data_IF_108701699777
#
_entry.id   IF_108701699777
#
_cell.length_a   1.000
_cell.length_b   1.000
_cell.length_c   1.000
_cell.angle_alpha   90.00
_cell.angle_beta   90.00
_cell.angle_gamma   90.00
#
_symmetry.space_group_name_H-M   'P 1'
#
loop_
_entity.id
_entity.type
_entity.pdbx_description
1 polymer ?
#
# COMPACT_ATOMS: atom_id res chain seq x y z
N UNK A 1 -10.14 -24.24 20.30
CA UNK A 1 -9.22 -23.85 18.75
C UNK A 1 -10.09 -23.31 17.92
N UNK A 2 -11.60 -23.58 17.77
CA UNK A 2 -12.40 -23.19 16.53
C UNK A 2 -12.55 -21.62 17.00
N UNK A 3 -12.81 -20.93 18.45
CA UNK A 3 -13.29 -19.71 18.89
C UNK A 3 -11.93 -19.03 18.20
N UNK A 4 -10.65 -18.99 18.17
CA UNK A 4 -9.92 -18.18 17.90
C UNK A 4 -9.87 -18.28 16.25
N UNK A 5 -10.37 -18.89 15.67
CA UNK A 5 -9.62 -18.67 14.22
C UNK A 5 -11.28 -17.52 13.92
N UNK A 6 -12.49 -18.19 14.83
CA UNK A 6 -13.39 -17.02 14.22
C UNK A 6 -13.10 -15.69 14.43
N UNK A 7 -12.63 -15.67 15.81
CA UNK A 7 -12.44 -13.86 15.84
C UNK A 7 -11.00 -13.74 14.99
N UNK A 8 -10.12 -14.46 14.08
CA UNK A 8 -9.01 -13.91 13.13
C UNK A 8 -9.89 -13.17 12.05
N UNK A 9 -10.71 -14.40 11.45
CA UNK A 9 -11.49 -14.57 10.34
C UNK A 9 -12.41 -12.95 10.38
N UNK A 10 -12.96 -12.53 11.29
CA UNK A 10 -13.97 -11.39 12.06
C UNK A 10 -12.84 -10.31 11.49
N UNK A 11 -11.53 -10.12 12.00
CA UNK A 11 -10.42 -8.94 12.31
C UNK A 11 -9.90 -9.24 11.01
N UNK A 12 -9.59 -10.12 10.31
CA UNK A 12 -9.62 -10.17 8.62
C UNK A 12 -10.24 -9.78 7.80
N UNK A 13 -11.60 -9.83 7.47
CA UNK A 13 -12.78 -9.54 7.12
C UNK A 13 -12.89 -8.21 7.29
N UNK A 14 -12.86 -7.35 8.34
CA UNK A 14 -12.91 -6.58 8.86
C UNK A 14 -11.43 -5.21 7.90
N UNK A 15 -10.70 -6.16 8.62
CA UNK A 15 -9.23 -5.51 7.35
C UNK A 15 -9.75 -5.59 6.00
N UNK A 16 -9.97 -6.07 5.35
CA UNK A 16 -10.73 -6.46 3.91
C UNK A 16 -11.77 -5.41 3.96
N UNK A 17 -12.55 -5.12 4.46
CA UNK A 17 -13.48 -4.20 3.82
C UNK A 17 -12.91 -3.17 3.96
N UNK A 18 -11.98 -2.55 5.13
CA UNK A 18 -11.52 -1.10 5.54
C UNK A 18 -10.22 -0.82 4.33
N UNK A 19 -9.72 -1.98 3.56
CA UNK A 19 -8.55 -1.92 2.66
C UNK A 19 -9.58 -1.43 1.17
N UNK A 20 -10.57 -2.74 0.97
CA UNK A 20 -11.89 -2.23 -0.27
C UNK A 20 -11.70 -0.52 -0.24
N UNK A 21 -12.87 -0.34 1.20
CA UNK A 21 -13.03 1.42 1.51
C UNK A 21 -12.05 2.45 1.04
N UNK A 22 -10.79 1.90 1.46
CA UNK A 22 -9.83 3.45 1.61
C UNK A 22 -9.01 3.26 -0.11
N UNK A 23 -9.02 1.97 -0.60
CA UNK A 23 -8.31 1.39 -1.94
C UNK A 23 -9.68 2.29 -3.39
N UNK A 24 -11.04 2.51 -2.90
CA UNK A 24 -11.69 3.13 -3.70
C UNK A 24 -11.76 4.23 -3.76
N UNK A 25 -10.67 4.98 -3.26
CA UNK A 25 -10.59 6.41 -2.75
C UNK A 25 -9.46 6.94 -3.39
N UNK A 26 -8.46 5.84 -4.05
CA UNK A 26 -7.73 6.29 -4.37
C UNK A 26 -7.56 6.72 -6.00
N UNK A 27 -7.14 8.11 -6.14
CA UNK A 27 -7.13 8.52 -7.46
C UNK A 27 -5.87 8.49 -7.82
N UNK A 28 -4.66 8.67 -7.90
CA UNK A 28 -3.30 7.99 -8.33
C UNK A 28 -2.87 7.01 -7.91
N UNK A 29 -3.34 5.53 -8.70
CA UNK A 29 -2.89 4.50 -8.01
C UNK A 29 -1.21 4.21 -8.31
N UNK A 30 0.06 3.78 -7.27
CA UNK A 30 0.96 3.17 -7.49
C UNK A 30 1.18 2.10 -8.26
N UNK A 31 1.93 1.79 -8.49
CA UNK A 31 2.34 0.43 -9.29
C UNK A 31 2.71 -0.35 -7.99
N UNK A 32 2.14 -1.58 -8.14
CA UNK A 32 1.70 -2.58 -7.29
C UNK A 32 3.10 -3.39 -6.90
N UNK A 33 2.91 -3.46 -5.59
CA UNK A 33 4.02 -4.12 -4.72
C UNK A 33 3.95 -5.67 -4.86
N UNK A 34 5.23 -6.06 -5.88
CA UNK A 34 4.93 -7.46 -6.03
C UNK A 34 5.56 -8.22 -4.69
N UNK A 35 6.39 -7.48 -3.75
CA UNK A 35 6.96 -8.50 -2.79
C UNK A 35 5.81 -8.99 -1.76
N UNK A 36 4.48 -7.89 -2.02
CA UNK A 36 3.08 -8.36 -1.30
C UNK A 36 3.10 -9.51 -1.50
N UNK A 37 3.04 -10.01 -3.03
CA UNK A 37 2.38 -11.31 -3.69
C UNK A 37 2.89 -12.41 -3.58
N UNK A 38 4.71 -11.84 -3.19
CA UNK A 38 5.84 -13.19 -3.51
C UNK A 38 5.66 -13.55 -2.16
N UNK A 39 5.27 -12.44 -0.89
CA UNK A 39 4.98 -13.34 0.47
C UNK A 39 3.78 -14.04 0.61
N UNK A 40 2.70 -13.53 0.35
CA UNK A 40 1.39 -14.13 0.09
C UNK A 40 1.45 -15.51 -0.53
N UNK A 41 1.85 -15.82 -1.63
CA UNK A 41 2.19 -17.26 -2.35
C UNK A 41 3.42 -17.80 -0.98
N UNK A 42 4.31 -17.61 -0.47
CA UNK A 42 5.19 -17.91 -0.15
C UNK A 42 4.36 -18.37 1.92
N UNK A 43 4.06 -17.83 2.19
CA UNK A 43 3.06 -17.93 3.53
C UNK A 43 2.03 -18.75 3.18
N UNK A 44 1.36 -18.45 2.37
CA UNK A 44 0.18 -19.46 1.56
C UNK A 44 0.35 -20.56 1.42
N UNK A 45 1.37 -20.73 0.46
CA UNK A 45 2.21 -22.79 0.52
C UNK A 45 2.49 -23.11 2.09
N UNK A 46 2.84 -22.30 2.86
CA UNK A 46 3.56 -22.64 4.52
C UNK A 46 1.85 -23.57 4.60
N UNK A 47 0.77 -22.45 4.86
CA UNK A 47 -0.02 -22.66 5.57
C UNK A 47 -1.06 -23.80 4.89
N UNK A 48 -0.28 -24.36 3.82
CA UNK A 48 -1.18 -25.93 2.94
C UNK A 48 -0.29 -26.77 3.48
N UNK A 49 1.22 -26.96 3.78
CA UNK A 49 2.30 -27.89 4.14
C UNK A 49 0.80 -28.97 5.52
N UNK A 50 0.15 -28.63 6.29
CA UNK A 50 -0.21 -29.39 6.84
C UNK A 50 -2.03 -28.75 7.12
N UNK A 51 -2.94 -29.00 6.47
CA UNK A 51 -3.92 -28.24 6.57
C UNK A 51 -5.00 -28.98 6.84
N UNK A 52 -6.18 -28.16 8.05
CA UNK A 52 -7.19 -28.64 8.04
C UNK A 52 -8.49 -28.91 7.83
N UNK A 53 -9.79 -29.48 7.47
CA UNK A 53 -10.56 -29.43 7.22
C UNK A 53 -11.65 -28.78 7.76
N UNK A 54 -11.11 -28.18 8.55
CA UNK A 54 -11.93 -27.10 9.63
C UNK A 54 -12.38 -25.94 8.82
N UNK A 55 -13.67 -25.65 8.17
CA UNK A 55 -14.34 -24.48 7.91
C UNK A 55 -13.36 -23.24 8.23
N UNK A 56 -13.48 -23.02 9.54
CA UNK A 56 -12.68 -21.28 9.74
C UNK A 56 -11.65 -21.45 9.26
N UNK A 57 -10.72 -22.67 9.55
CA UNK A 57 -9.35 -22.62 8.83
C UNK A 57 -9.11 -22.76 7.64
N UNK A 58 -10.22 -22.56 6.70
CA UNK A 58 -10.02 -22.36 5.25
C UNK A 58 -10.72 -21.60 4.58
N UNK A 59 -11.54 -20.35 6.02
CA UNK A 59 -11.63 -19.17 5.82
C UNK A 59 -10.85 -18.15 5.63
N UNK A 60 -9.77 -18.58 7.33
CA UNK A 60 -8.95 -17.50 7.49
C UNK A 60 -7.78 -17.64 6.61
N UNK A 61 -7.25 -18.86 6.11
CA UNK A 61 -6.28 -18.80 4.54
C UNK A 61 -6.40 -18.02 3.66
N UNK A 62 -7.99 -18.05 3.32
CA UNK A 62 -8.45 -17.17 1.89
C UNK A 62 -8.53 -15.46 2.32
N UNK A 63 -8.92 -15.37 3.48
CA UNK A 63 -8.61 -13.95 3.95
C UNK A 63 -7.57 -13.38 3.92
N UNK A 64 -6.59 -14.03 4.64
CA UNK A 64 -5.21 -14.16 4.89
C UNK A 64 -4.39 -13.64 3.53
N UNK A 65 -4.86 -14.46 2.37
CA UNK A 65 -4.49 -14.55 1.22
C UNK A 65 -4.50 -13.24 0.10
N UNK A 66 -6.27 -13.34 0.81
CA UNK A 66 -6.89 -11.62 0.41
C UNK A 66 -6.23 -10.25 0.70
N UNK A 67 -6.23 -10.64 1.51
CA UNK A 67 -5.42 -9.17 2.10
C UNK A 67 -3.70 -8.73 2.03
N UNK A 68 -3.04 -9.95 1.67
CA UNK A 68 -1.27 -9.91 1.65
C UNK A 68 -1.95 -9.47 -0.05
N UNK A 69 -2.44 -10.08 -0.89
CA UNK A 69 -2.69 -9.12 -2.21
C UNK A 69 -3.44 -8.15 -2.16
N UNK A 70 -4.20 -7.63 -2.06
CA UNK A 70 -4.71 -6.34 -1.33
C UNK A 70 -3.59 -5.21 -0.74
N UNK A 71 -2.87 -5.80 -0.17
CA UNK A 71 -1.63 -4.94 0.38
C UNK A 71 -0.37 -5.03 -0.73
N UNK A 72 -0.98 -5.15 -1.62
CA UNK A 72 0.28 -4.62 -2.91
C UNK A 72 -0.15 -3.92 -3.51
N UNK A 73 -1.47 -3.06 -3.13
CA UNK A 73 -2.41 -2.04 -3.54
C UNK A 73 -1.98 -0.55 -2.83
N UNK A 74 -1.81 0.48 -3.65
CA UNK A 74 -1.45 1.42 -3.29
C UNK A 74 -1.88 2.45 -3.87
N UNK A 75 -1.11 4.39 -3.31
CA UNK A 75 -1.50 4.84 -4.28
C UNK A 75 -1.51 6.50 -3.01
N UNK A 76 -2.18 7.30 -3.67
CA UNK A 76 -2.59 8.74 -3.83
C UNK A 76 -3.95 8.56 -3.72
N UNK A 77 -4.83 8.73 -2.65
CA UNK A 77 -6.58 9.49 -2.88
C UNK A 77 -6.64 10.82 -2.15
N UNK A 78 -7.83 11.46 -2.18
CA UNK A 78 -8.41 12.36 -1.88
C UNK A 78 -7.90 13.58 -1.14
N UNK A 79 -7.84 12.82 0.44
CA UNK A 79 -7.99 12.87 1.94
C UNK A 79 -6.50 12.07 2.59
N UNK A 80 -6.26 11.35 1.94
CA UNK A 80 -5.25 10.48 2.47
C UNK A 80 -4.25 9.17 1.31
N UNK A 81 -2.96 9.13 1.74
CA UNK A 81 -2.56 8.23 1.27
C UNK A 81 -2.47 6.76 1.36
N UNK A 82 -3.05 6.08 0.83
CA UNK A 82 -2.91 4.14 1.11
C UNK A 82 -1.62 3.88 0.63
N UNK A 83 -1.12 3.24 1.71
CA UNK A 83 0.55 2.36 2.02
C UNK A 83 0.14 1.13 1.14
N UNK A 84 1.33 0.78 0.90
CA UNK A 84 1.59 -0.74 -0.13
C UNK A 84 2.38 -1.40 0.50
N UNK A 85 2.61 -2.33 0.29
CA UNK A 85 3.77 -3.63 1.05
C UNK A 85 3.32 -4.04 2.80
N UNK A 86 4.35 -4.76 3.25
CA UNK A 86 4.41 -5.54 4.40
C UNK A 86 3.75 -4.19 5.79
N UNK A 87 3.93 -3.05 5.15
CA UNK A 87 3.04 -2.22 5.97
C UNK A 87 2.22 -1.13 5.57
N UNK A 88 1.07 -2.25 5.29
CA UNK A 88 -0.08 -1.72 4.38
C UNK A 88 -1.15 -0.87 5.42
N UNK A 89 -1.97 0.11 5.40
CA UNK A 89 -2.38 1.15 6.16
C UNK A 89 -2.56 2.37 5.08
N UNK A 90 -3.51 3.39 5.90
CA UNK A 90 -3.44 4.76 5.18
C UNK A 90 -2.70 5.86 6.24
N UNK A 91 -2.28 6.82 5.60
CA UNK A 91 -1.46 8.21 6.18
C UNK A 91 -2.39 9.16 5.88
N UNK A 92 -2.30 10.05 6.75
CA UNK A 92 -2.93 11.56 6.95
C UNK A 92 -1.84 12.36 6.16
N UNK A 93 -2.17 13.10 5.22
CA UNK A 93 -1.46 13.86 4.79
C UNK A 93 -0.95 15.23 5.93
N UNK A 94 -1.57 15.21 6.68
CA UNK A 94 -0.91 15.93 8.18
C UNK A 94 -0.09 15.48 8.67
N UNK A 95 0.54 14.14 8.46
CA UNK A 95 1.50 13.41 9.13
C UNK A 95 3.24 12.89 8.29
N UNK A 96 2.70 14.11 7.15
CA UNK A 96 4.05 14.35 6.07
C UNK A 96 5.05 15.22 6.58
N UNK A 97 5.59 14.66 6.46
CA UNK A 97 6.88 16.29 7.06
C UNK A 97 7.40 16.79 5.27
N UNK A 98 7.75 15.65 4.71
CA UNK A 98 8.85 16.32 3.63
C UNK A 98 8.52 14.75 2.27
N UNK A 99 8.13 15.25 1.35
CA UNK A 99 8.30 14.20 0.62
C UNK A 99 9.40 14.59 -0.72
N UNK A 100 9.82 13.18 -1.06
CA UNK A 100 10.63 13.46 -2.25
C UNK A 100 10.36 12.89 -3.64
N UNK A 101 10.80 13.27 -4.86
CA UNK A 101 10.26 13.05 -5.86
C UNK A 101 11.30 12.23 -6.72
N UNK A 102 12.00 11.17 -7.13
CA UNK A 102 12.77 10.81 -7.85
C UNK A 102 12.16 10.26 -9.29
N UNK A 103 12.58 11.29 -10.14
CA UNK A 103 12.12 11.15 -11.75
C UNK A 103 12.62 9.85 -12.15
N UNK A 104 12.04 8.76 -12.95
CA UNK A 104 12.65 7.31 -13.51
C UNK A 104 12.39 7.55 -15.36
N UNK A 105 13.59 8.45 -15.58
CA UNK A 105 13.31 8.55 -17.35
C UNK A 105 14.19 7.96 -18.03
N UNK A 106 12.90 6.77 -18.43
CA UNK A 106 14.00 5.41 -19.29
C UNK A 106 13.36 6.01 -20.95
N UNK A 107 14.32 6.19 -21.41
CA UNK A 107 14.16 6.75 -23.02
C UNK A 107 13.72 4.95 -24.00
N UNK A 108 12.42 5.44 -24.38
CA UNK A 108 11.11 4.87 -24.99
C UNK A 108 9.95 4.19 -23.69
N UNK A 109 10.26 4.87 -22.70
CA UNK A 109 9.29 3.70 -21.59
C UNK A 109 8.40 5.16 -21.19
N UNK A 110 7.25 5.04 -20.53
CA UNK A 110 6.32 5.65 -20.17
C UNK A 110 7.16 6.29 -18.73
N UNK A 111 6.65 7.82 -18.57
CA UNK A 111 7.57 8.42 -17.40
C UNK A 111 6.69 7.57 -16.26
N UNK A 112 8.08 7.41 -15.52
CA UNK A 112 7.61 7.05 -14.15
C UNK A 112 8.01 7.79 -12.78
N UNK A 113 7.85 7.90 -11.42
CA UNK A 113 8.33 8.81 -10.57
C UNK A 113 8.27 7.41 -8.89
N UNK A 114 9.55 7.77 -8.40
CA UNK A 114 9.44 6.90 -6.84
C UNK A 114 8.76 8.15 -6.25
N UNK A 115 8.26 8.25 -5.48
CA UNK A 115 7.73 9.12 -4.03
C UNK A 115 8.37 8.58 -2.72
N UNK A 116 8.84 9.42 -1.88
CA UNK A 116 9.30 8.77 -0.75
C UNK A 116 8.43 9.90 -0.08
N UNK A 117 7.72 9.21 1.39
CA UNK A 117 6.95 10.10 1.88
C UNK A 117 7.91 10.03 2.88
N UNK A 118 8.30 11.17 3.90
CA UNK A 118 8.91 11.41 5.18
C UNK A 118 7.58 11.77 5.74
N UNK A 119 7.84 11.16 7.30
CA UNK A 119 6.63 11.20 8.02
C UNK A 119 7.17 11.91 9.17
N UNK A 120 6.31 12.13 10.27
CA UNK A 120 6.63 12.42 11.67
C UNK A 120 6.74 11.68 12.41
N UNK A 121 6.82 10.18 11.85
CA UNK A 121 7.32 8.89 12.47
C UNK A 121 8.75 8.20 11.85
N UNK A 122 9.46 7.85 12.76
CA UNK A 122 10.50 7.32 11.57
C UNK A 122 10.61 6.17 10.52
N UNK A 123 9.26 5.77 10.26
CA UNK A 123 9.09 5.48 8.42
C UNK A 123 8.89 6.33 7.66
N UNK A 124 9.47 5.39 6.54
CA UNK A 124 9.73 6.73 5.52
C UNK A 124 8.75 5.30 4.31
N UNK A 125 7.99 6.19 3.59
CA UNK A 125 7.11 5.42 2.55
C UNK A 125 7.26 5.92 1.18
N UNK A 126 7.98 4.34 0.35
CA UNK A 126 8.20 4.42 -0.56
C UNK A 126 7.27 3.81 -1.35
N UNK A 127 7.02 4.66 -2.41
CA UNK A 127 5.62 3.77 -3.73
C UNK A 127 6.12 4.69 -4.95
N UNK A 128 5.55 3.64 -6.40
CA UNK A 128 6.79 4.25 -7.66
C UNK A 128 5.07 4.24 -8.17
N UNK A 129 5.32 5.46 -8.92
CA UNK A 129 4.12 5.68 -9.73
C UNK A 129 4.26 5.63 -11.40
N UNK A 130 3.19 5.37 -12.17
CA UNK A 130 3.44 4.99 -13.26
C UNK A 130 2.89 6.88 -14.15
N UNK A 131 3.08 7.80 -13.69
CA UNK A 131 2.97 9.22 -14.07
C UNK A 131 4.36 10.15 -13.84
N UNK A 132 4.39 11.08 -15.03
CA UNK A 132 5.80 12.06 -14.44
C UNK A 132 5.71 12.68 -13.22
N UNK A 133 7.31 13.41 -13.07
CA UNK A 133 7.37 13.74 -11.23
C UNK A 133 6.66 15.20 -11.43
N UNK A 134 6.29 16.28 -12.45
CA UNK A 134 5.57 17.35 -12.85
C UNK A 134 3.73 17.16 -12.35
N UNK A 135 3.19 15.80 -12.86
CA UNK A 135 2.20 15.43 -12.41
C UNK A 135 1.94 15.23 -11.38
N UNK A 136 2.80 14.40 -10.93
CA UNK A 136 2.81 14.26 -9.29
C UNK A 136 2.78 15.15 -8.33
N UNK A 137 4.04 16.17 -8.25
CA UNK A 137 4.22 17.54 -8.21
C UNK A 137 2.79 18.19 -8.01
N UNK A 138 1.91 18.55 -8.90
CA UNK A 138 1.08 19.73 -8.87
C UNK A 138 -0.06 18.72 -8.41
N UNK A 139 -0.21 17.11 -8.21
CA UNK A 139 -0.60 17.06 -7.45
C UNK A 139 -0.84 17.11 -6.24
N UNK A 140 -0.01 16.53 -5.52
CA UNK A 140 0.71 16.57 -4.48
C UNK A 140 0.30 17.80 -3.20
N UNK A 141 1.10 19.52 -4.64
CA UNK A 141 0.89 20.23 -3.94
C UNK A 141 -0.26 21.33 -3.70
N UNK A 142 -1.75 20.38 -4.17
CA UNK A 142 -2.77 20.68 -3.94
C UNK A 142 -3.48 20.23 -2.80
N UNK A 143 -2.68 19.40 -2.14
CA UNK A 143 -2.68 18.07 -1.22
C UNK A 143 -2.28 18.34 0.39
N UNK A 144 -1.15 18.74 0.14
CA UNK A 144 -0.58 18.91 1.43
C UNK A 144 -0.08 20.23 1.79
N UNK A 145 -0.10 20.38 3.21
CA UNK A 145 0.33 21.96 3.74
C UNK A 145 1.12 22.42 3.30
N UNK A 146 0.81 23.72 2.91
CA UNK A 146 1.90 24.90 2.74
C UNK A 146 3.34 24.41 3.05
N UNK A 147 3.73 24.12 4.48
CA UNK A 147 5.06 23.57 4.75
C UNK A 147 5.27 22.63 4.69
N UNK A 148 4.95 22.08 4.07
CA UNK A 148 5.75 20.42 3.42
C UNK A 148 6.64 20.56 2.10
N UNK A 149 7.89 20.80 2.33
CA UNK A 149 8.57 20.43 0.87
C UNK A 149 8.42 19.32 0.66
N UNK A 150 8.59 19.80 -1.10
CA UNK A 150 8.88 18.74 -2.08
C UNK A 150 9.89 19.12 -2.72
N UNK A 151 10.59 18.44 -2.65
CA UNK A 151 11.82 18.13 -3.32
C UNK A 151 12.27 17.01 -4.36
N UNK A 152 12.77 17.67 -5.39
CA UNK A 152 12.73 16.88 -6.77
C UNK A 152 14.62 15.85 -6.46
N UNK A 153 14.15 14.91 -6.21
CA UNK A 153 15.91 14.36 -6.18
C UNK A 153 16.27 13.76 -7.50
N UNK A 154 17.58 13.91 -7.79
CA UNK A 154 18.40 12.97 -8.70
C UNK A 154 19.14 12.00 -8.46
N UNK A 155 18.71 10.70 -9.44
CA UNK A 155 19.79 9.62 -9.38
C UNK A 155 21.08 9.84 -9.27
#
# INVERSE_FOLDING_TARGET
MSVILLIVDVIFFVGAVFNVYWQSQIEIRSIYKISSLIFAAFIGAWLLVSPTGQLSYIIMVALFMLLNIMNGVGGVGEKKIVLNGFYSGVLDYASVVHVTLIPIEIQGRKPKVAVIFNTKRPQQVEMNFNISYKEMQKYLDKKLSNEVSVEVGQI
#
